data_IF_591822684679
#
_entry.id   IF_591822684679
#
_cell.length_a   1.000
_cell.length_b   1.000
_cell.length_c   1.000
_cell.angle_alpha   90.00
_cell.angle_beta   90.00
_cell.angle_gamma   90.00
#
_symmetry.space_group_name_H-M   'P 1'
#
loop_
_entity.id
_entity.type
_entity.pdbx_description
1 polymer ?
#
# COMPACT_ATOMS: atom_id res chain seq x y z
N UNK A 1 11.88 6.71 -11.91
CA UNK A 1 12.92 6.58 -10.84
C UNK A 1 11.72 6.41 -9.50
N UNK A 2 11.93 4.91 -9.13
CA UNK A 2 11.56 4.98 -7.81
C UNK A 2 11.55 5.70 -6.66
N UNK A 3 10.43 5.39 -5.70
CA UNK A 3 10.54 6.20 -4.50
C UNK A 3 10.99 4.81 -3.41
N UNK A 4 11.71 4.69 -2.82
CA UNK A 4 11.74 3.90 -1.39
C UNK A 4 11.22 4.01 -0.97
N UNK A 5 10.76 2.90 0.11
CA UNK A 5 9.87 2.84 1.04
C UNK A 5 9.71 4.11 2.37
N UNK A 6 10.99 4.51 2.59
CA UNK A 6 10.91 5.64 3.14
C UNK A 6 10.85 7.39 2.80
N UNK A 7 11.15 7.23 1.54
CA UNK A 7 10.57 8.64 0.43
C UNK A 7 8.88 8.50 0.75
N UNK A 8 7.98 7.33 0.10
CA UNK A 8 6.94 7.03 0.71
C UNK A 8 6.54 7.83 1.42
N UNK A 9 6.83 6.66 2.76
CA UNK A 9 6.33 7.11 3.95
C UNK A 9 6.35 9.01 4.47
N UNK A 10 7.64 9.80 4.32
CA UNK A 10 7.90 10.96 4.41
C UNK A 10 6.68 11.72 3.05
N UNK A 11 6.12 11.23 2.16
CA UNK A 11 5.39 12.12 1.10
C UNK A 11 3.72 12.03 1.76
N UNK A 12 3.18 10.91 2.04
CA UNK A 12 2.25 10.15 3.07
C UNK A 12 2.26 11.01 4.14
N UNK A 13 3.41 11.53 5.35
CA UNK A 13 2.90 12.31 6.45
C UNK A 13 3.30 13.74 5.72
N UNK A 14 3.83 14.28 5.04
CA UNK A 14 3.69 15.40 4.49
C UNK A 14 2.22 15.74 3.55
N UNK A 15 1.16 14.67 3.23
CA UNK A 15 0.39 14.89 2.89
C UNK A 15 -1.00 14.11 3.94
N UNK A 16 -0.71 14.12 4.82
CA UNK A 16 -1.55 14.48 6.36
C UNK A 16 -1.89 12.80 6.23
N UNK A 17 -1.69 12.23 6.05
CA UNK A 17 -1.48 10.67 6.29
C UNK A 17 -0.85 10.40 7.23
N UNK A 18 -1.69 9.40 8.63
CA UNK A 18 -0.92 9.33 10.36
C UNK A 18 -0.55 7.91 10.10
N UNK A 19 0.67 7.77 10.89
CA UNK A 19 1.00 5.94 10.41
C UNK A 19 0.06 5.46 11.85
N UNK A 20 -0.66 4.40 11.08
CA UNK A 20 -1.66 3.63 12.13
C UNK A 20 -1.24 2.49 12.57
N UNK A 21 -0.56 1.66 11.82
CA UNK A 21 0.50 0.41 12.21
C UNK A 21 1.21 0.39 11.51
N UNK A 22 2.76 -0.31 12.28
CA UNK A 22 3.43 -0.86 11.86
C UNK A 22 4.43 -1.77 12.68
N UNK A 23 4.62 -2.57 11.51
CA UNK A 23 4.71 -4.41 10.92
C UNK A 23 6.24 -4.13 11.01
N UNK A 24 7.01 -5.71 10.40
CA UNK A 24 8.22 -5.61 10.56
C UNK A 24 8.38 -5.85 8.45
N UNK A 25 7.23 -5.59 8.12
CA UNK A 25 7.26 -5.84 7.00
C UNK A 25 6.19 -4.76 6.01
N UNK A 26 5.42 -3.59 6.32
CA UNK A 26 4.95 -2.55 6.15
C UNK A 26 4.60 -1.49 7.40
N UNK A 27 4.53 -0.53 6.71
CA UNK A 27 3.64 0.22 7.35
C UNK A 27 2.39 0.52 7.01
N UNK A 28 1.53 0.77 8.09
CA UNK A 28 0.02 1.27 7.51
C UNK A 28 0.22 2.48 7.98
N UNK A 29 -0.60 3.99 7.06
CA UNK A 29 -1.18 4.92 7.23
C UNK A 29 -2.16 4.97 6.76
N UNK A 30 -3.08 5.92 7.49
CA UNK A 30 -4.53 6.31 7.62
C UNK A 30 -4.94 7.21 7.57
N UNK A 31 -5.75 8.28 6.40
CA UNK A 31 -6.01 9.67 6.46
C UNK A 31 -7.32 9.86 6.51
N UNK A 32 -8.68 9.71 7.78
CA UNK A 32 -9.47 9.22 7.38
C UNK A 32 -10.05 8.31 7.21
N UNK A 33 -11.38 7.66 5.66
CA UNK A 33 -11.46 6.50 5.34
C UNK A 33 -10.71 5.72 4.42
N UNK A 34 -9.13 6.21 3.84
CA UNK A 34 -8.26 6.25 3.49
C UNK A 34 -6.70 5.68 3.24
N UNK A 35 -7.26 4.20 3.56
CA UNK A 35 -5.83 3.23 4.38
C UNK A 35 -5.10 2.54 2.94
N UNK A 36 -3.50 2.73 3.26
CA UNK A 36 -2.68 2.70 2.23
C UNK A 36 -1.50 1.98 3.15
N UNK A 37 -0.75 0.75 2.90
CA UNK A 37 0.50 0.44 3.10
C UNK A 37 1.89 0.91 2.04
N UNK A 38 2.84 0.87 3.24
CA UNK A 38 3.93 1.03 2.99
C UNK A 38 4.40 0.00 2.76
N UNK A 39 5.31 -0.54 2.01
CA UNK A 39 5.78 -1.82 2.04
C UNK A 39 7.40 -1.42 2.04
N UNK A 40 7.76 -2.18 3.33
CA UNK A 40 9.43 -1.85 3.65
C UNK A 40 9.92 -3.12 2.71
N UNK A 41 9.90 -4.07 2.43
CA UNK A 41 10.34 -4.88 1.69
C UNK A 41 10.89 -4.62 0.10
N UNK A 42 10.27 -3.35 0.20
CA UNK A 42 10.65 -3.38 -1.78
C UNK A 42 12.04 -2.56 -1.51
N UNK A 43 13.10 -3.22 -1.69
CA UNK A 43 14.25 -2.94 -2.50
C UNK A 43 14.67 -2.09 -3.43
N UNK A 44 13.67 -2.19 -4.19
CA UNK A 44 13.89 -1.10 -5.45
C UNK A 44 12.78 0.07 -5.90
N UNK A 45 12.09 0.51 -5.16
CA UNK A 45 10.91 1.15 -4.95
C UNK A 45 9.74 0.55 -5.42
N UNK A 46 9.61 -0.20 -6.59
CA UNK A 46 9.08 -0.59 -7.25
C UNK A 46 7.54 -1.56 -6.80
N UNK A 47 7.35 -1.47 -5.56
CA UNK A 47 6.29 -1.91 -4.97
C UNK A 47 5.78 -1.21 -3.10
N UNK A 48 6.54 0.18 -3.13
CA UNK A 48 6.43 0.62 -1.95
C UNK A 48 5.71 1.53 -1.49
N UNK A 49 4.40 1.02 -2.53
CA UNK A 49 3.13 1.48 -2.26
C UNK A 49 1.89 0.78 -2.59
N UNK A 50 1.25 0.34 -1.65
CA UNK A 50 0.08 -0.51 -1.82
C UNK A 50 -1.04 -0.11 -1.26
N UNK A 51 -2.47 -0.28 -2.14
CA UNK A 51 -3.80 0.67 -2.25
C UNK A 51 -4.71 -0.43 -2.09
N UNK A 52 -6.01 -0.18 -1.50
CA UNK A 52 -7.12 -1.13 -1.55
C UNK A 52 -7.33 -1.10 -2.58
N UNK A 53 -7.76 -2.79 -2.84
CA UNK A 53 -7.82 -3.42 -4.04
C UNK A 53 -9.17 -2.72 -5.19
N UNK A 54 -10.28 -2.30 -4.11
CA UNK A 54 -11.38 -1.78 -4.99
C UNK A 54 -11.19 -0.46 -5.89
N UNK A 55 -9.97 0.05 -5.36
CA UNK A 55 -9.31 1.30 -5.90
C UNK A 55 -8.99 1.09 -7.44
N UNK A 56 -8.03 -0.12 -8.01
CA UNK A 56 -7.69 -0.63 -8.68
C UNK A 56 -7.91 0.16 -10.06
N UNK A 57 -8.98 0.35 -10.30
CA UNK A 57 -9.69 0.93 -11.62
C UNK A 57 -9.02 2.45 -11.70
N UNK A 58 -9.26 3.33 -10.49
CA UNK A 58 -9.24 4.35 -10.50
C UNK A 58 -7.85 4.53 -10.31
N UNK A 59 -6.64 4.30 -9.95
CA UNK A 59 -5.66 4.50 -9.83
C UNK A 59 -5.12 4.12 -10.90
N UNK A 60 -5.36 3.20 -11.74
CA UNK A 60 -4.47 3.46 -13.19
C UNK A 60 -4.80 4.53 -13.98
N UNK A 61 -5.68 5.36 -13.71
CA UNK A 61 -5.99 6.51 -14.40
C UNK A 61 -4.42 7.77 -13.89
N UNK A 62 -4.16 7.19 -13.30
CA UNK A 62 -2.92 8.22 -12.31
C UNK A 62 -1.62 7.49 -12.39
N UNK A 63 -1.58 6.30 -12.43
CA UNK A 63 -0.05 5.85 -12.22
C UNK A 63 0.00 3.91 -12.91
N UNK A 64 0.74 3.80 -13.39
CA UNK A 64 1.14 2.04 -14.00
C UNK A 64 1.41 1.05 -12.75
N UNK A 65 0.71 -0.11 -12.37
CA UNK A 65 0.89 -0.66 -10.91
C UNK A 65 2.41 -1.25 -11.57
N UNK A 66 3.01 -1.46 -10.80
CA UNK A 66 4.14 -2.32 -11.21
C UNK A 66 3.93 -4.05 -10.57
N UNK A 67 2.80 -4.38 -9.86
CA UNK A 67 2.37 -5.35 -10.05
C UNK A 67 0.57 -5.39 -9.70
N UNK A 68 0.08 -6.63 -10.50
CA UNK A 68 -1.43 -6.59 -10.36
C UNK A 68 -1.97 -6.83 -8.99
N UNK A 69 -1.19 -7.84 -8.16
CA UNK A 69 -1.91 -8.18 -6.37
C UNK A 69 -0.26 -8.24 -5.97
N UNK A 70 -0.51 -7.69 -4.55
CA UNK A 70 0.58 -8.33 -3.62
C UNK A 70 -0.80 -8.97 -2.52
N UNK A 71 -0.23 -10.19 -1.85
CA UNK A 71 -0.93 -10.69 -0.78
C UNK A 71 0.41 -11.01 0.05
N UNK A 72 -0.23 -10.17 1.27
CA UNK A 72 0.72 -9.98 2.89
C UNK A 72 -0.53 -10.15 3.73
N UNK A 73 0.05 -11.18 4.62
CA UNK A 73 -0.82 -11.93 5.76
C UNK A 73 -0.79 -10.47 6.92
N UNK A 74 -0.03 -9.13 6.89
CA UNK A 74 -0.01 -7.97 7.74
C UNK A 74 -0.76 -6.80 6.95
N UNK A 75 -0.92 -6.78 5.77
CA UNK A 75 -2.32 -6.20 5.41
C UNK A 75 -3.65 -6.54 5.69
N UNK A 76 -3.82 -6.08 7.23
CA UNK A 76 -5.41 -6.55 7.78
C UNK A 76 -6.11 -6.18 7.20
N UNK A 77 -6.23 -4.75 7.16
CA UNK A 77 -7.22 -3.93 6.40
C UNK A 77 -7.34 -4.14 5.53
N UNK A 78 -6.79 -4.85 4.24
CA UNK A 78 -6.85 -5.23 2.96
C UNK A 78 -7.18 -6.23 2.94
N UNK A 79 -9.20 -6.87 3.11
CA UNK A 79 -8.85 -8.11 3.25
C UNK A 79 -9.17 -8.48 1.95
N UNK A 80 -8.15 -9.38 1.68
CA UNK A 80 -8.47 -10.34 0.53
C UNK A 80 -9.37 -10.69 0.35
N UNK A 81 -9.94 -10.52 -0.12
CA UNK A 81 -11.78 -11.49 -0.57
C UNK A 81 -10.96 -12.66 -1.68
N UNK A 82 -10.11 -13.18 -1.17
CA UNK A 82 -10.35 -15.02 -1.49
C UNK A 82 -11.76 -15.26 -1.82
N UNK A 83 -12.39 -15.08 -3.00
CA UNK A 83 -13.45 -15.30 -3.05
C UNK A 83 -13.25 -17.26 -3.40
N UNK A 84 -13.73 -18.09 -2.91
CA UNK A 84 -14.36 -19.37 -2.94
C UNK A 84 -13.34 -20.34 -2.96
N UNK A 85 -12.52 -20.86 -2.02
CA UNK A 85 -12.55 -22.68 -2.16
C UNK A 85 -13.74 -22.98 -1.85
N UNK A 86 -14.59 -23.52 -2.77
CA UNK A 86 -15.19 -24.69 -2.59
C UNK A 86 -15.44 -25.63 -3.33
#
# INVERSE_FOLDING_TARGET
MYLRPDEVARVLEKAGFTMDAVTTKAYGYRRGENYVYVNREARMGRTALIIHPALKERSNKYAEPASDIKACDHYEQFPLYLGGRR
#
